data_IF_166204538888
#
_entry.id   IF_166204538888
#
_cell.length_a   1.000
_cell.length_b   1.000
_cell.length_c   1.000
_cell.angle_alpha   90.00
_cell.angle_beta   90.00
_cell.angle_gamma   90.00
#
_symmetry.space_group_name_H-M   'P 1'
#
loop_
_entity.id
_entity.type
_entity.pdbx_description
1 polymer ?
#
# COMPACT_ATOMS: atom_id res chain seq x y z
N UNK A 1 -2.23 -21.98 9.71
CA UNK A 1 -2.56 -21.05 8.66
C UNK A 1 -0.46 -21.26 8.51
N UNK A 2 0.35 -21.03 7.29
CA UNK A 2 1.22 -20.66 7.10
C UNK A 2 1.57 -19.06 7.33
N UNK A 3 2.73 -18.82 7.44
CA UNK A 3 3.33 -17.25 7.62
C UNK A 3 2.94 -16.59 5.80
N UNK A 4 2.94 -17.00 4.91
CA UNK A 4 3.07 -16.41 3.61
C UNK A 4 1.46 -16.61 3.70
N UNK A 5 0.67 -17.19 4.11
CA UNK A 5 -0.86 -17.41 3.52
C UNK A 5 -1.41 -15.61 4.52
N UNK A 6 -0.86 -15.50 5.53
CA UNK A 6 -1.10 -14.80 6.75
C UNK A 6 -1.07 -13.59 6.22
N UNK A 7 0.67 -13.26 5.79
CA UNK A 7 0.77 -11.95 5.02
C UNK A 7 0.19 -11.85 3.53
N UNK A 8 0.20 -12.49 2.81
CA UNK A 8 -0.74 -12.59 1.55
C UNK A 8 -2.06 -12.27 1.90
N UNK A 9 -2.85 -12.24 2.72
CA UNK A 9 -4.09 -12.13 3.07
C UNK A 9 -3.88 -10.28 3.73
N UNK A 10 -3.40 -10.29 4.34
CA UNK A 10 -3.40 -8.83 4.87
C UNK A 10 -2.87 -8.21 3.72
N UNK A 11 -1.93 -8.41 3.05
CA UNK A 11 -1.33 -7.66 1.75
C UNK A 11 -2.69 -7.68 1.13
N UNK A 12 -3.62 -8.46 0.52
CA UNK A 12 -4.77 -8.36 -0.21
C UNK A 12 -5.82 -7.29 0.50
N UNK A 13 -6.22 -7.75 1.97
CA UNK A 13 -7.27 -6.45 2.54
C UNK A 13 -6.46 -5.68 2.47
N UNK A 14 -5.27 -5.15 2.80
CA UNK A 14 -4.59 -3.78 2.60
C UNK A 14 -5.42 -3.24 1.15
N UNK A 15 -4.79 -3.63 -0.46
CA UNK A 15 -4.80 -3.25 -1.03
C UNK A 15 -6.36 -2.94 -1.32
N UNK A 16 -7.29 -4.12 -1.08
CA UNK A 16 -8.65 -3.78 -1.68
C UNK A 16 -9.03 -2.63 -0.72
N UNK A 17 -8.83 -2.27 0.43
CA UNK A 17 -8.75 -0.99 1.41
C UNK A 17 -8.61 0.36 0.36
N UNK A 18 -7.63 0.08 -0.07
CA UNK A 18 -6.29 0.85 -0.52
C UNK A 18 -7.17 1.84 -1.93
N UNK A 19 -7.83 0.95 -2.56
CA UNK A 19 -8.85 0.80 -3.83
C UNK A 19 -9.83 1.56 -3.58
N UNK A 20 -10.55 1.12 -2.40
CA UNK A 20 -11.94 1.80 -1.93
C UNK A 20 -12.13 3.32 -1.55
N UNK A 21 -10.67 3.48 -0.97
CA UNK A 21 -9.91 4.94 -0.53
C UNK A 21 -9.77 5.65 -1.84
N UNK A 22 -9.28 4.89 -2.79
CA UNK A 22 -9.04 5.87 -3.82
C UNK A 22 -10.27 6.38 -4.48
N UNK A 23 -11.34 5.77 -4.73
CA UNK A 23 -12.25 6.28 -5.60
C UNK A 23 -13.30 6.70 -4.61
N UNK A 24 -13.31 6.62 -2.98
CA UNK A 24 -13.91 7.22 -2.27
C UNK A 24 -13.26 9.42 -1.84
N UNK A 25 -11.80 9.22 -2.76
CA UNK A 25 -11.07 10.46 -2.29
C UNK A 25 -11.24 10.81 -3.52
N UNK A 26 -11.17 10.49 -5.12
CA UNK A 26 -11.03 10.75 -5.60
C UNK A 26 -11.87 12.01 -5.82
N UNK A 27 -13.36 12.29 -5.45
CA UNK A 27 -13.93 13.72 -5.58
C UNK A 27 -13.35 14.89 -4.37
N UNK A 28 -12.70 14.25 -3.49
CA UNK A 28 -12.03 15.54 -2.75
C UNK A 28 -10.82 15.60 -2.69
N UNK A 29 -9.90 15.12 -3.72
CA UNK A 29 -8.43 15.15 -4.01
C UNK A 29 -8.26 16.55 -4.35
N UNK A 30 -8.72 17.73 -4.33
CA UNK A 30 -8.23 18.73 -4.56
C UNK A 30 -8.62 19.51 -2.86
N UNK A 31 -9.25 19.08 -2.31
CA UNK A 31 -9.84 19.32 -0.57
C UNK A 31 -8.70 18.50 0.50
N UNK A 32 -9.50 17.36 0.93
CA UNK A 32 -8.41 16.50 1.67
C UNK A 32 -7.96 15.11 0.82
N UNK A 33 -8.82 14.57 0.21
CA UNK A 33 -8.48 13.55 -0.65
C UNK A 33 -7.26 13.06 -0.45
N UNK A 34 -6.77 13.82 -1.36
CA UNK A 34 -4.66 13.06 -2.20
C UNK A 34 -4.14 13.47 -0.67
N UNK A 35 -4.08 14.44 0.19
CA UNK A 35 -3.12 13.92 1.68
C UNK A 35 -3.48 13.50 2.23
N UNK A 36 -4.70 12.59 2.51
CA UNK A 36 -5.30 11.51 3.05
C UNK A 36 -4.72 10.29 2.26
N UNK A 37 -5.16 10.33 0.94
CA UNK A 37 -4.67 8.43 0.05
C UNK A 37 -3.14 8.82 0.27
N UNK A 38 -2.64 10.07 -0.17
CA UNK A 38 -1.16 9.73 0.60
C UNK A 38 -0.60 8.93 1.45
N UNK A 39 -1.10 9.78 2.46
CA UNK A 39 -1.12 9.45 4.25
C UNK A 39 -1.09 8.01 4.43
N UNK A 40 -2.47 7.11 4.00
CA UNK A 40 -2.87 6.27 3.67
C UNK A 40 -1.76 4.63 3.06
N UNK A 41 -1.27 5.12 2.18
CA UNK A 41 -0.54 4.79 1.44
C UNK A 41 0.94 4.47 1.84
N UNK A 42 1.48 5.51 2.45
CA UNK A 42 2.56 5.58 3.48
C UNK A 42 2.49 4.71 4.51
N UNK A 43 1.15 4.44 5.24
CA UNK A 43 1.37 3.48 6.86
C UNK A 43 1.25 2.83 5.76
N UNK A 44 0.28 2.23 5.16
CA UNK A 44 0.61 0.55 4.70
C UNK A 44 1.92 0.29 3.57
N UNK A 45 2.71 0.86 3.25
CA UNK A 45 4.11 0.66 2.69
C UNK A 45 4.38 0.20 4.24
N UNK A 46 4.87 1.38 5.09
CA UNK A 46 5.29 0.53 6.51
C UNK A 46 5.30 -0.58 7.15
N UNK A 47 3.49 -0.20 6.95
CA UNK A 47 3.41 -1.93 7.44
C UNK A 47 3.75 -2.92 6.70
N UNK A 48 3.26 -3.15 5.33
CA UNK A 48 4.33 -4.00 4.73
C UNK A 48 5.75 -4.34 4.63
N UNK A 49 6.33 -3.38 5.00
CA UNK A 49 7.81 -3.48 5.04
C UNK A 49 8.31 -4.37 6.58
N UNK A 50 7.31 -3.67 7.29
CA UNK A 50 7.65 -4.75 8.91
C UNK A 50 7.06 -5.71 9.34
N UNK A 51 6.06 -6.04 7.96
CA UNK A 51 5.16 -7.44 9.18
C UNK A 51 6.20 -8.10 8.19
N UNK A 52 6.37 -8.74 7.05
CA UNK A 52 7.75 -10.06 7.09
C UNK A 52 9.03 -9.60 7.91
N UNK A 53 9.34 -8.55 8.33
CA UNK A 53 10.43 -8.40 9.36
C UNK A 53 10.30 -9.45 10.30
N UNK A 54 8.86 -8.91 10.69
CA UNK A 54 8.51 -9.50 12.30
C UNK A 54 7.89 -11.10 11.89
N UNK A 55 6.97 -11.24 11.25
CA UNK A 55 6.57 -12.52 11.05
C UNK A 55 7.53 -13.94 10.56
N UNK A 56 8.69 -13.77 9.62
CA UNK A 56 9.64 -14.31 9.37
C UNK A 56 10.88 -14.11 9.98
N UNK A 57 11.26 -13.70 11.68
CA UNK A 57 12.09 -13.72 12.51
C UNK A 57 12.80 -14.43 12.19
N UNK A 58 12.23 -16.04 12.24
CA UNK A 58 13.00 -17.17 12.18
C UNK A 58 13.91 -17.54 10.87
N UNK A 59 13.45 -16.64 10.00
CA UNK A 59 14.38 -17.09 8.61
C UNK A 59 15.68 -16.33 8.42
N UNK A 60 16.52 -16.62 7.47
CA UNK A 60 17.70 -15.61 7.26
C UNK A 60 17.31 -14.26 6.38
N UNK A 61 18.49 -13.30 7.34
CA UNK A 61 18.32 -11.70 7.40
C UNK A 61 18.12 -11.72 5.66
N UNK A 62 18.91 -12.29 4.44
CA UNK A 62 18.28 -12.09 3.06
C UNK A 62 17.08 -12.20 2.83
N UNK A 63 16.65 -13.33 3.27
CA UNK A 63 14.90 -14.11 2.82
C UNK A 63 14.27 -12.62 3.62
N UNK A 64 14.71 -12.35 4.59
CA UNK A 64 13.25 -11.48 5.51
C UNK A 64 13.39 -10.16 4.19
N UNK A 65 14.77 -9.47 4.16
CA UNK A 65 14.76 -8.16 3.20
C UNK A 65 14.41 -8.23 2.10
N UNK A 66 14.76 -9.59 1.48
CA UNK A 66 13.98 -9.59 -0.08
C UNK A 66 12.38 -9.79 -0.01
N UNK A 67 11.74 -10.56 1.20
CA UNK A 67 10.39 -10.13 1.28
C UNK A 67 9.49 -9.10 1.54
N UNK A 68 10.62 -8.57 2.42
CA UNK A 68 9.83 -6.90 3.05
C UNK A 68 10.30 -6.25 1.33
N UNK A 69 11.06 -6.35 0.68
CA UNK A 69 11.49 -5.25 -0.27
C UNK A 69 10.51 -5.56 -1.62
N UNK A 70 9.66 -6.91 -2.01
CA UNK A 70 9.04 -7.65 -3.20
C UNK A 70 7.65 -6.96 -2.16
N UNK A 71 7.07 -6.69 -1.02
CA UNK A 71 6.05 -6.55 -0.95
C UNK A 71 5.97 -4.84 -0.95
N UNK A 72 6.98 -3.93 -0.54
CA UNK A 72 7.27 -2.83 -0.74
C UNK A 72 6.93 -2.10 -2.19
N UNK A 73 7.93 -2.81 -2.68
CA UNK A 73 7.71 -2.56 -4.68
C UNK A 73 6.52 -2.62 -5.06
N UNK A 74 5.78 -3.89 -4.64
CA UNK A 74 4.19 -4.21 -4.72
C UNK A 74 3.20 -3.41 -4.25
N UNK A 75 3.28 -2.77 -3.21
CA UNK A 75 2.82 -1.90 -2.95
C UNK A 75 2.47 -0.63 -3.43
N UNK A 76 3.79 -0.23 -3.93
CA UNK A 76 4.49 1.21 -4.40
C UNK A 76 3.39 1.17 -5.87
N UNK A 77 3.51 0.12 -6.34
CA UNK A 77 3.00 -0.04 -7.46
C UNK A 77 1.35 0.25 -7.54
N UNK A 78 0.78 -0.53 -6.90
CA UNK A 78 -0.75 -1.09 -6.43
C UNK A 78 -0.90 0.60 -5.77
N UNK A 79 -0.64 1.45 -5.12
CA UNK A 79 -0.55 2.42 -4.45
C UNK A 79 -0.97 3.35 -5.46
N UNK A 80 -0.01 3.34 -6.53
CA UNK A 80 0.00 4.57 -7.52
C UNK A 80 -1.07 3.87 -8.97
N UNK A 81 -0.90 2.70 -9.37
CA UNK A 81 -2.03 2.04 -9.94
C UNK A 81 -3.31 2.24 -9.19
N UNK A 82 -3.91 2.44 -8.14
CA UNK A 82 -4.98 2.96 -7.59
C UNK A 82 -5.53 4.34 -7.69
N UNK A 83 -4.69 5.04 -7.65
CA UNK A 83 -4.85 6.95 -8.09
C UNK A 83 -5.00 6.59 -9.76
N UNK A 84 -4.44 5.60 -10.63
CA UNK A 84 -4.04 6.07 -11.67
C UNK A 84 -5.88 5.52 -12.33
N UNK A 85 -5.98 4.28 -11.92
CA UNK A 85 -7.43 3.80 -12.07
C UNK A 85 -8.35 4.74 -11.75
N UNK A 86 -8.99 5.65 -10.57
CA UNK A 86 -9.77 5.67 -9.71
C UNK A 86 -10.07 7.60 -10.61
N UNK A 87 -8.83 8.04 -11.26
CA UNK A 87 -9.24 8.84 -12.22
C UNK A 87 -8.50 10.02 -11.36
N UNK A 88 -7.98 10.15 -9.81
CA UNK A 88 -7.27 11.09 -9.08
C UNK A 88 -6.70 12.11 -9.67
N UNK A 89 -6.68 13.37 -9.48
CA UNK A 89 -6.30 14.80 -10.34
C UNK A 89 -5.06 14.57 -8.53
N UNK A 90 -4.05 14.38 -9.16
CA UNK A 90 -2.35 14.73 -8.54
C UNK A 90 -2.21 16.18 -8.49
N UNK A 91 -2.66 16.92 -9.53
CA UNK A 91 -1.70 18.24 -9.89
C UNK A 91 -3.41 18.83 -9.96
N UNK A 92 -4.58 18.97 -9.34
CA UNK A 92 -5.36 19.90 -9.22
C UNK A 92 -5.62 21.47 -9.00
N UNK A 93 -4.13 21.41 -8.09
CA UNK A 93 -4.22 23.09 -7.65
C UNK A 93 -3.22 23.45 -8.73
N UNK A 94 -2.89 22.71 -9.88
CA UNK A 94 -2.24 23.29 -10.81
C UNK A 94 -3.10 24.26 -12.59
N UNK A 95 -4.29 23.44 -11.70
CA UNK A 95 -5.65 24.06 -12.84
C UNK A 95 -6.88 24.56 -12.06
#
# INVERSE_FOLDING_TARGET
MSQHKKLFLIFITIVFWQFVFAFTATPHACEWGLPAYFWFGVLALISLIILPLHLFRQQSYVYRMLMSLSYGVAEIGLWIAGALVADMQLICRLF
#
